data_IF_396321705104
#
_entry.id   IF_396321705104
#
_cell.length_a   1.000
_cell.length_b   1.000
_cell.length_c   1.000
_cell.angle_alpha   90.00
_cell.angle_beta   90.00
_cell.angle_gamma   90.00
#
_symmetry.space_group_name_H-M   'P 1'
#
loop_
_entity.id
_entity.type
_entity.pdbx_description
1 polymer ?
#
# COMPACT_ATOMS: atom_id res chain seq x y z
N UNK A 1 22.92 -20.24 19.98
CA UNK A 1 21.88 -20.55 20.25
C UNK A 1 21.38 -21.57 20.97
N UNK A 2 20.85 -21.21 22.30
CA UNK A 2 20.64 -22.32 23.21
C UNK A 2 19.71 -23.57 22.67
N UNK A 3 19.69 -24.40 23.32
CA UNK A 3 18.38 -25.88 22.84
C UNK A 3 17.27 -25.29 22.93
N UNK A 4 16.73 -24.30 23.72
CA UNK A 4 15.59 -23.78 24.58
C UNK A 4 15.44 -22.44 23.71
N UNK A 5 16.46 -21.47 22.88
CA UNK A 5 15.84 -21.01 21.78
C UNK A 5 15.48 -21.44 20.69
N UNK A 6 16.55 -22.15 20.61
CA UNK A 6 16.39 -22.89 18.79
C UNK A 6 14.40 -23.50 19.14
N UNK A 7 14.57 -24.72 19.80
CA UNK A 7 12.91 -25.43 20.14
C UNK A 7 12.01 -23.99 19.97
N UNK A 8 11.99 -22.98 21.07
CA UNK A 8 11.01 -21.81 20.65
C UNK A 8 11.18 -21.64 19.24
N UNK A 9 12.47 -21.15 18.19
CA UNK A 9 11.93 -20.72 16.88
C UNK A 9 11.26 -21.67 16.49
N UNK A 10 11.90 -22.90 16.14
CA UNK A 10 11.61 -24.19 15.11
C UNK A 10 9.62 -24.10 15.64
N UNK A 11 9.27 -23.66 16.73
CA UNK A 11 7.65 -23.19 17.03
C UNK A 11 7.49 -22.35 16.48
N UNK A 12 7.49 -20.81 16.28
CA UNK A 12 7.52 -20.27 15.83
C UNK A 12 7.27 -20.56 14.10
N UNK A 13 8.20 -20.99 13.73
CA UNK A 13 8.07 -21.04 12.00
C UNK A 13 6.75 -22.58 12.02
N UNK A 14 6.82 -23.38 12.45
CA UNK A 14 5.79 -24.32 12.46
C UNK A 14 4.78 -23.45 12.59
N UNK A 15 4.24 -22.73 13.41
CA UNK A 15 3.23 -21.88 14.03
C UNK A 15 2.50 -21.17 12.34
N UNK A 16 3.57 -20.07 11.72
CA UNK A 16 3.40 -19.44 10.36
C UNK A 16 3.31 -20.58 9.25
N UNK A 17 3.67 -21.64 9.36
CA UNK A 17 3.52 -22.09 7.91
C UNK A 17 2.21 -23.25 7.86
N UNK A 18 1.37 -23.32 9.47
CA UNK A 18 -0.08 -23.47 9.40
C UNK A 18 -0.41 -22.44 9.18
N UNK A 19 -0.52 -21.65 9.66
CA UNK A 19 -1.06 -20.17 9.38
C UNK A 19 -1.17 -19.55 7.65
N UNK A 20 -0.01 -20.31 7.20
CA UNK A 20 -0.19 -20.05 5.93
C UNK A 20 -1.04 -21.11 5.24
N UNK A 21 -0.88 -22.01 5.24
CA UNK A 21 -1.98 -23.00 5.03
C UNK A 21 -3.09 -23.09 5.05
N UNK A 22 -3.76 -22.54 6.29
CA UNK A 22 -5.21 -22.22 6.46
C UNK A 22 -5.74 -21.40 6.06
N UNK A 23 -5.05 -20.18 5.19
CA UNK A 23 -4.95 -18.71 4.15
C UNK A 23 -5.03 -18.87 3.34
N UNK A 24 -3.96 -19.96 2.43
CA UNK A 24 -4.55 -20.82 1.28
C UNK A 24 -5.81 -21.46 1.38
N UNK A 25 -5.97 -22.46 2.34
CA UNK A 25 -6.99 -23.07 2.34
C UNK A 25 -8.51 -22.55 2.43
N UNK A 26 -8.35 -21.02 3.34
CA UNK A 26 -9.42 -20.06 3.51
C UNK A 26 -9.22 -19.21 1.89
N UNK A 27 -8.67 -19.36 1.15
CA UNK A 27 -8.81 -18.67 -0.33
C UNK A 27 -9.34 -19.44 -1.31
N UNK A 28 -8.92 -21.15 -1.26
CA UNK A 28 -9.29 -21.79 -2.15
C UNK A 28 -10.74 -21.98 -1.98
N UNK A 29 -11.04 -22.05 -0.40
CA UNK A 29 -12.91 -22.29 -0.67
C UNK A 29 -14.00 -20.93 -0.77
N UNK A 30 -12.87 -19.77 -0.40
CA UNK A 30 -13.91 -18.99 0.04
C UNK A 30 -13.64 -17.54 -1.06
N UNK A 31 -12.59 -17.35 -1.23
CA UNK A 31 -12.13 -16.30 -2.16
C UNK A 31 -10.96 -16.33 -3.68
N UNK A 32 -11.35 -17.25 -3.55
CA UNK A 32 -10.88 -17.76 -5.27
C UNK A 32 -11.45 -17.28 -6.38
N UNK A 33 -10.86 -17.35 -7.63
CA UNK A 33 -11.33 -17.01 -9.21
C UNK A 33 -13.23 -17.16 -9.14
N UNK A 34 -13.58 -17.73 -8.66
CA UNK A 34 -15.47 -17.78 -8.93
C UNK A 34 -15.67 -16.73 -7.81
N UNK A 35 -15.32 -16.05 -7.24
CA UNK A 35 -15.68 -15.14 -6.36
C UNK A 35 -15.52 -13.00 -7.52
N UNK A 36 -16.72 -12.95 -7.40
CA UNK A 36 -16.49 -11.24 -7.82
C UNK A 36 -15.58 -10.58 -6.93
N UNK A 37 -15.37 -10.60 -6.21
CA UNK A 37 -14.62 -9.82 -5.54
C UNK A 37 -12.66 -10.44 -5.58
N UNK A 38 -12.67 -11.78 -5.85
CA UNK A 38 -11.21 -11.92 -6.43
C UNK A 38 -10.94 -10.97 -7.70
N UNK A 39 -12.00 -10.65 -8.63
CA UNK A 39 -11.89 -10.33 -9.80
C UNK A 39 -11.67 -8.56 -9.52
N UNK A 40 -12.27 -7.72 -8.45
CA UNK A 40 -12.20 -6.51 -7.84
C UNK A 40 -10.69 -6.34 -8.18
N UNK A 41 -9.96 -7.09 -6.88
CA UNK A 41 -8.80 -7.16 -6.24
C UNK A 41 -7.67 -7.48 -7.44
N UNK A 42 -8.16 -7.71 -8.47
CA UNK A 42 -7.02 -8.46 -9.34
C UNK A 42 -7.53 -7.09 -11.06
N UNK A 43 -8.83 -6.58 -10.69
CA UNK A 43 -8.68 -4.84 -11.67
C UNK A 43 -7.82 -3.75 -10.56
N UNK A 44 -7.90 -3.77 -9.19
CA UNK A 44 -7.46 -2.73 -8.37
C UNK A 44 -5.68 -3.22 -8.36
N UNK A 45 -5.34 -4.14 -8.78
CA UNK A 45 -4.24 -4.62 -9.14
C UNK A 45 -3.60 -4.33 -10.70
N UNK A 46 -3.93 -4.42 -11.33
CA UNK A 46 -3.36 -4.62 -12.80
C UNK A 46 -3.97 -3.12 -13.43
N UNK A 47 -5.20 -2.05 -13.21
CA UNK A 47 -5.67 -1.72 -13.87
C UNK A 47 -4.89 0.06 -13.56
N UNK A 48 -4.83 0.38 -12.45
CA UNK A 48 -3.99 1.78 -11.75
C UNK A 48 -2.61 1.34 -12.37
N UNK A 49 -1.77 0.33 -13.07
CA UNK A 49 -0.46 0.24 -13.04
C UNK A 49 -0.44 0.43 -14.86
N UNK A 50 -1.70 0.26 -15.71
CA UNK A 50 -1.81 0.50 -16.85
C UNK A 50 -1.96 1.58 -17.14
N UNK A 51 -3.05 2.45 -16.14
CA UNK A 51 -3.24 3.87 -16.08
C UNK A 51 -2.08 4.84 -16.05
N UNK A 52 -0.87 4.26 -14.90
CA UNK A 52 0.07 5.20 -14.85
C UNK A 52 1.25 4.75 -15.95
N UNK A 53 0.88 4.18 -16.67
CA UNK A 53 1.84 3.65 -18.15
C UNK A 53 1.83 4.70 -19.01
N UNK A 54 0.46 4.82 -19.16
CA UNK A 54 -0.41 6.39 -20.25
C UNK A 54 -0.01 7.46 -19.34
N UNK A 55 -0.27 7.74 -18.15
CA UNK A 55 -0.75 9.04 -17.68
C UNK A 55 0.56 9.44 -16.86
N UNK A 56 1.62 9.13 -16.97
CA UNK A 56 2.98 9.32 -16.42
C UNK A 56 3.34 10.81 -16.87
N UNK A 57 4.30 11.98 -16.08
CA UNK A 57 4.39 12.76 -16.93
C UNK A 57 6.16 12.06 -16.97
N UNK A 58 6.55 11.58 -18.47
CA UNK A 58 7.87 11.02 -18.56
C UNK A 58 8.81 12.08 -18.18
N UNK A 59 9.04 13.18 -18.36
CA UNK A 59 9.76 14.09 -18.42
C UNK A 59 10.34 13.63 -16.63
N UNK A 60 9.50 13.54 -15.92
CA UNK A 60 9.79 13.27 -14.49
C UNK A 60 9.57 11.63 -13.98
N UNK A 61 9.93 10.72 -14.81
CA UNK A 61 9.18 9.21 -14.55
C UNK A 61 10.03 8.96 -13.42
N UNK A 62 11.57 9.61 -13.08
CA UNK A 62 12.56 9.06 -12.07
C UNK A 62 11.69 9.50 -10.84
N UNK A 63 11.05 11.07 -10.52
CA UNK A 63 11.21 11.99 -10.19
C UNK A 63 9.22 11.04 -9.10
N UNK A 64 8.60 10.72 -9.98
CA UNK A 64 7.29 10.11 -10.11
C UNK A 64 7.38 9.01 -9.12
N UNK A 65 8.28 7.83 -10.03
CA UNK A 65 8.28 6.49 -9.91
C UNK A 65 9.37 6.39 -8.41
N UNK A 66 10.40 6.95 -8.20
CA UNK A 66 10.84 7.32 -6.52
C UNK A 66 9.84 7.52 -5.59
N UNK A 67 8.83 8.53 -6.22
CA UNK A 67 8.28 8.97 -5.06
C UNK A 67 6.82 8.11 -4.76
N UNK A 68 6.46 7.24 -5.76
CA UNK A 68 5.70 6.18 -5.96
C UNK A 68 5.89 4.83 -5.24
N UNK A 69 7.58 4.92 -5.30
CA UNK A 69 8.04 3.81 -4.95
C UNK A 69 8.28 3.74 -2.92
N UNK A 70 7.88 5.68 -2.37
CA UNK A 70 8.48 5.58 -1.23
C UNK A 70 6.90 5.27 -0.54
N UNK A 71 5.56 5.72 -1.36
CA UNK A 71 4.43 5.99 -1.13
C UNK A 71 4.25 3.89 -0.49
N UNK A 72 4.81 3.59 -1.56
CA UNK A 72 4.73 1.71 -2.11
C UNK A 72 4.92 1.03 -0.30
N UNK A 73 6.60 1.66 -0.25
CA UNK A 73 7.41 0.79 0.86
C UNK A 73 6.40 1.59 2.45
N UNK A 74 5.97 2.73 2.86
CA UNK A 74 5.76 2.65 3.95
C UNK A 74 4.47 2.76 3.77
N UNK A 75 3.57 2.54 3.08
CA UNK A 75 2.12 1.81 3.05
C UNK A 75 2.42 0.70 3.51
N UNK A 76 3.13 0.03 2.55
CA UNK A 76 3.18 -1.78 3.02
C UNK A 76 3.47 -1.90 4.48
N UNK A 77 4.53 -1.08 4.89
CA UNK A 77 4.96 -1.48 6.25
C UNK A 77 3.51 -1.08 7.16
N UNK A 78 3.13 0.23 6.99
CA UNK A 78 1.80 0.76 8.00
C UNK A 78 0.98 -0.61 8.00
N UNK A 79 0.32 -0.93 6.50
CA UNK A 79 -0.57 -2.29 6.24
C UNK A 79 -0.29 -3.63 6.94
N UNK A 80 1.48 -3.62 7.14
CA UNK A 80 1.81 -5.16 7.33
C UNK A 80 1.73 -4.81 9.08
N UNK A 81 1.77 -3.72 9.68
CA UNK A 81 1.57 -3.62 10.84
C UNK A 81 0.11 -3.77 11.43
N UNK A 82 -0.46 -3.12 10.70
CA UNK A 82 -1.85 -3.23 10.96
C UNK A 82 -2.55 -4.97 10.89
N UNK A 83 -1.78 -5.33 10.07
CA UNK A 83 -2.67 -7.05 9.94
C UNK A 83 -2.29 -7.75 10.97
N UNK A 84 -0.56 -7.90 10.95
CA UNK A 84 0.15 -8.28 12.08
C UNK A 84 -0.85 -7.98 13.60
N UNK A 85 -1.12 -7.11 14.02
CA UNK A 85 -1.89 -6.60 15.26
C UNK A 85 -3.35 -6.72 15.23
N UNK A 86 -3.79 -7.34 13.71
CA UNK A 86 -5.15 -7.44 13.47
C UNK A 86 -5.73 -6.61 14.36
N UNK A 87 -5.70 -5.54 13.60
CA UNK A 87 -6.35 -3.89 13.14
C UNK A 87 -7.47 -4.15 12.55
N UNK A 88 -7.26 -4.48 11.23
CA UNK A 88 -8.00 -5.32 10.20
C UNK A 88 -7.63 -6.18 9.52
N UNK A 89 -8.01 -5.95 8.39
CA UNK A 89 -7.81 -8.21 7.66
C UNK A 89 -8.48 -7.56 6.24
N UNK A 90 -8.12 -8.50 5.22
CA UNK A 90 -8.55 -8.60 3.64
C UNK A 90 -9.13 -9.86 3.25
N UNK A 91 -10.44 -10.36 3.38
CA UNK A 91 -11.15 -11.57 3.41
C UNK A 91 -10.68 -11.98 1.73
N UNK A 92 -10.37 -11.08 1.21
CA UNK A 92 -10.78 -11.37 -0.61
C UNK A 92 -9.20 -10.70 -0.93
N UNK A 93 -8.75 -11.47 -1.32
CA UNK A 93 -7.23 -11.23 -2.23
C UNK A 93 -6.88 -11.65 -4.30
N UNK A 94 -5.70 -11.24 -4.61
CA UNK A 94 -5.71 -11.65 -5.59
C UNK A 94 -4.74 -12.88 -5.98
N UNK A 95 -3.49 -12.38 -4.46
CA UNK A 95 -2.34 -13.31 -4.03
C UNK A 95 -2.75 -13.56 -2.76
N UNK A 96 -2.63 -15.11 -2.34
CA UNK A 96 -3.12 -15.11 -0.82
C UNK A 96 -1.60 -16.03 -0.43
N UNK A 97 -0.70 -15.33 -0.88
CA UNK A 97 0.92 -15.68 -0.12
C UNK A 97 1.32 -14.39 0.96
N UNK A 98 0.41 -13.41 0.75
CA UNK A 98 0.55 -12.15 1.31
C UNK A 98 -0.39 -12.06 2.66
N UNK A 99 -0.52 -11.79 4.12
CA UNK A 99 -1.82 -11.45 4.54
C UNK A 99 -2.24 -9.83 4.30
N UNK A 100 -1.06 -9.17 3.69
CA UNK A 100 -1.56 -7.36 3.62
C UNK A 100 -2.58 -7.82 1.77
N UNK A 101 -3.43 -6.92 1.57
CA UNK A 101 -3.86 -6.46 0.21
C UNK A 101 -2.26 -6.20 -0.45
N UNK A 102 -1.81 -6.93 -1.21
CA UNK A 102 -1.20 -6.90 -2.70
C UNK A 102 -1.17 -5.75 -3.32
N UNK A 103 -2.86 -6.20 -3.88
CA UNK A 103 -3.45 -5.26 -4.88
C UNK A 103 -3.57 -4.13 -4.65
N UNK A 104 -3.64 -3.19 -3.57
CA UNK A 104 -3.94 -2.00 -2.68
C UNK A 104 -2.44 -1.24 -2.48
N UNK A 105 -1.28 -2.45 -2.05
CA UNK A 105 -0.02 -2.16 -1.96
C UNK A 105 1.13 -1.50 -2.36
N UNK A 106 0.81 -2.14 -3.76
CA UNK A 106 1.91 -2.30 -4.75
C UNK A 106 1.23 -1.25 -6.13
N UNK A 107 -0.12 -1.37 -6.37
CA UNK A 107 -0.73 -0.39 -7.43
C UNK A 107 -1.30 0.28 -6.89
N UNK A 108 -2.70 0.60 -6.42
CA UNK A 108 -3.66 1.33 -6.52
C UNK A 108 -2.94 2.31 -5.33
N UNK A 109 -2.47 2.31 -4.57
CA UNK A 109 -2.28 3.40 -3.24
C UNK A 109 -1.10 4.33 -3.68
N UNK A 110 -0.11 3.62 -4.49
CA UNK A 110 1.10 4.15 -4.94
C UNK A 110 0.80 5.29 -6.31
N UNK A 111 0.22 3.98 -7.03
CA UNK A 111 -0.59 5.29 -8.58
C UNK A 111 -1.11 6.31 -8.03
N UNK A 112 -2.13 6.28 -7.58
CA UNK A 112 -3.21 7.24 -6.79
C UNK A 112 -2.36 8.42 -5.96
N UNK A 113 -1.31 8.04 -5.02
CA UNK A 113 -0.52 8.81 -4.83
C UNK A 113 0.05 9.62 -6.21
N UNK A 114 1.05 9.00 -7.06
CA UNK A 114 1.72 9.26 -7.88
C UNK A 114 0.97 9.96 -9.03
N UNK A 115 -0.32 10.16 -9.37
CA UNK A 115 -0.91 10.95 -10.15
C UNK A 115 -1.39 12.02 -9.73
N UNK A 116 -1.79 12.02 -8.22
CA UNK A 116 -1.79 13.49 -7.68
C UNK A 116 -0.51 14.42 -7.66
N UNK A 117 0.50 13.59 -7.16
CA UNK A 117 1.51 14.17 -6.93
C UNK A 117 1.88 15.01 -8.24
N UNK A 118 2.06 14.41 -9.63
CA UNK A 118 2.44 14.88 -10.76
C UNK A 118 1.46 16.01 -10.83
N UNK A 119 -0.08 15.78 -10.85
CA UNK A 119 -0.91 16.72 -11.22
C UNK A 119 -1.01 18.16 -10.30
N UNK A 120 -0.21 18.44 -8.76
CA UNK A 120 0.23 18.86 -8.22
C UNK A 120 1.20 20.29 -8.86
N UNK A 121 2.33 19.15 -9.30
CA UNK A 121 3.55 19.54 -9.82
C UNK A 121 3.10 19.86 -11.04
N UNK A 122 2.38 20.07 -12.30
CA UNK A 122 2.43 20.51 -13.16
C UNK A 122 0.97 21.48 -13.16
N UNK A 123 0.52 21.94 -12.11
CA UNK A 123 -0.98 22.53 -12.35
C UNK A 123 -0.29 23.54 -10.93
N UNK A 124 0.93 23.75 -10.56
CA UNK A 124 1.32 24.11 -9.02
C UNK A 124 0.31 24.41 -8.05
N UNK A 125 -0.13 23.32 -7.67
CA UNK A 125 -1.06 23.44 -6.73
C UNK A 125 -0.46 22.82 -5.33
N UNK A 126 -0.94 23.33 -4.14
CA UNK A 126 -0.43 23.11 -2.92
C UNK A 126 -0.54 21.82 -2.14
N UNK A 127 0.61 20.76 -2.53
CA UNK A 127 0.95 19.34 -2.62
C UNK A 127 -0.30 19.11 -1.16
N UNK A 128 0.32 19.39 0.03
CA UNK A 128 -0.41 19.48 1.15
C UNK A 128 -1.64 19.84 1.45
N UNK A 129 -2.38 20.09 0.54
CA UNK A 129 -3.95 20.19 0.82
C UNK A 129 -4.31 19.11 -0.07
N UNK A 130 -3.30 18.85 -1.44
CA UNK A 130 -4.60 18.27 -2.26
C UNK A 130 -4.47 16.34 -1.74
N UNK A 131 -2.58 15.88 -1.30
CA UNK A 131 -2.35 14.47 -0.97
C UNK A 131 -3.49 14.64 0.43
N UNK A 132 -3.61 15.63 1.64
CA UNK A 132 -4.68 15.82 3.02
C UNK A 132 -5.88 15.22 2.37
N UNK A 133 -6.49 15.98 1.31
CA UNK A 133 -7.81 15.59 0.37
C UNK A 133 -7.97 13.64 0.13
N UNK A 134 -6.78 13.44 -0.86
CA UNK A 134 -6.76 12.31 -1.15
C UNK A 134 -6.84 11.15 -0.15
N UNK A 135 -6.05 11.20 0.97
CA UNK A 135 -6.18 11.00 2.23
C UNK A 135 -7.20 10.28 2.59
N UNK A 136 -8.00 11.71 2.99
CA UNK A 136 -9.05 11.85 3.32
C UNK A 136 -10.67 10.48 2.79
N UNK A 137 -10.08 11.14 1.34
CA UNK A 137 -10.93 10.08 0.33
C UNK A 137 -10.92 8.85 0.60
N UNK A 138 -9.78 8.69 0.44
CA UNK A 138 -9.05 7.12 0.55
C UNK A 138 -9.72 6.43 2.15
N UNK A 139 -9.53 7.34 3.06
CA UNK A 139 -9.73 6.75 4.53
C UNK A 139 -11.76 6.61 4.72
N UNK A 140 -12.15 7.70 4.31
CA UNK A 140 -13.59 8.00 4.60
C UNK A 140 -14.67 8.00 3.21
N UNK A 141 -13.89 7.27 2.18
CA UNK A 141 -14.89 6.91 1.29
C UNK A 141 -14.61 5.68 0.61
N UNK A 142 -13.03 5.24 0.36
CA UNK A 142 -12.96 4.38 -0.40
C UNK A 142 -12.74 3.38 0.73
N UNK A 143 -12.22 3.35 1.45
CA UNK A 143 -12.06 1.96 2.77
C UNK A 143 -13.88 1.62 3.59
N UNK A 144 -14.46 2.44 3.32
CA UNK A 144 -16.13 1.97 3.91
C UNK A 144 -16.55 1.55 2.95
N UNK A 145 -16.43 1.83 1.67
CA UNK A 145 -16.75 1.09 0.08
C UNK A 145 -16.01 -0.44 0.44
N UNK A 146 -14.86 -0.71 1.07
CA UNK A 146 -14.26 -1.86 0.92
C UNK A 146 -14.94 -2.57 1.93
N UNK A 147 -15.17 -2.15 3.21
CA UNK A 147 -15.94 -2.56 4.00
C UNK A 147 -17.20 -3.17 3.78
N UNK A 148 -18.18 -1.92 3.10
CA UNK A 148 -19.21 -2.40 2.80
C UNK A 148 -19.03 -3.87 1.55
N UNK A 149 -18.61 -3.77 0.85
CA UNK A 149 -18.22 -4.83 0.26
C UNK A 149 -17.59 -6.29 0.41
N UNK A 150 -17.14 -6.36 1.70
CA UNK A 150 -16.48 -7.68 2.33
C UNK A 150 -14.82 -7.44 1.88
N UNK A 151 -14.26 -6.41 1.03
CA UNK A 151 -13.28 -6.58 0.75
C UNK A 151 -11.77 -6.69 1.96
N UNK A 152 -12.56 -5.67 3.43
CA UNK A 152 -11.83 -5.65 4.20
C UNK A 152 -12.54 -5.70 5.72
N UNK A 153 -12.20 -5.61 6.48
CA UNK A 153 -13.01 -5.56 7.55
C UNK A 153 -11.68 -4.85 8.73
N UNK A 154 -12.17 -4.37 9.49
CA UNK A 154 -12.02 -3.45 10.83
C UNK A 154 -12.41 -4.14 11.85
N UNK A 155 -10.87 -4.52 13.16
CA UNK A 155 -10.89 -5.05 13.87
C UNK A 155 -10.46 -4.46 15.11
N UNK A 156 -10.81 -4.85 16.18
CA UNK A 156 -9.52 -4.59 17.54
C UNK A 156 -9.98 -2.71 18.19
N UNK A 157 -10.87 -1.99 17.16
CA UNK A 157 -11.44 -0.62 18.12
C UNK A 157 -11.22 0.10 16.74
N UNK A 158 -10.20 -0.35 16.01
CA UNK A 158 -9.79 0.68 14.17
C UNK A 158 -10.74 1.26 13.76
N UNK A 159 -10.45 1.99 13.60
CA UNK A 159 -11.59 3.10 13.10
C UNK A 159 -11.06 3.71 11.78
N UNK A 160 -11.99 4.25 10.52
CA UNK A 160 -11.43 4.65 9.48
C UNK A 160 -10.10 6.63 9.62
N UNK A 161 -10.86 7.12 11.15
CA UNK A 161 -9.79 8.09 11.36
C UNK A 161 -8.31 7.37 11.59
N UNK A 162 -7.95 6.53 12.15
CA UNK A 162 -6.85 5.93 12.31
C UNK A 162 -5.84 5.72 11.14
N UNK A 163 -6.61 5.34 9.97
CA UNK A 163 -6.37 4.77 8.29
C UNK A 163 -6.07 6.03 7.97
N UNK A 164 -6.69 7.23 7.88
CA UNK A 164 -6.47 8.68 7.76
C UNK A 164 -4.89 9.03 7.94
N UNK A 165 -5.30 9.23 9.31
CA UNK A 165 -3.52 9.51 10.14
C UNK A 165 -2.15 8.28 9.13
N UNK A 166 -2.52 7.13 9.31
CA UNK A 166 -1.60 6.97 8.09
C UNK A 166 -1.03 7.22 6.95
N UNK A 167 -2.23 7.64 6.80
CA UNK A 167 -2.20 7.94 4.86
C UNK A 167 -1.40 8.92 4.90
N UNK A 168 -1.74 10.45 6.17
CA UNK A 168 -1.35 11.24 6.59
C UNK A 168 0.37 11.21 6.32
N UNK A 169 0.78 10.44 7.13
CA UNK A 169 2.36 9.36 7.72
C UNK A 169 2.87 9.14 6.18
N UNK A 170 2.22 8.53 5.37
CA UNK A 170 2.71 7.87 4.47
C UNK A 170 3.04 9.38 3.14
N UNK A 171 2.37 10.39 3.13
CA UNK A 171 1.92 11.35 2.14
C UNK A 171 3.26 12.68 2.49
N UNK A 172 3.39 12.44 4.06
CA UNK A 172 4.47 13.46 4.70
C UNK A 172 5.87 12.62 5.04
N UNK A 173 6.31 11.31 4.73
CA UNK A 173 7.37 11.02 4.92
C UNK A 173 7.96 10.67 3.32
N UNK A 174 6.65 10.13 2.47
CA UNK A 174 7.58 10.11 0.81
C UNK A 174 7.89 11.57 0.71
N UNK A 175 6.96 12.63 1.06
CA UNK A 175 7.84 13.90 0.51
C UNK A 175 8.61 14.10 0.74
N UNK A 176 9.26 13.64 2.07
CA UNK A 176 10.32 14.45 2.72
C UNK A 176 11.56 13.81 2.30
N UNK A 177 11.78 12.39 2.13
CA UNK A 177 12.53 11.52 1.63
C UNK A 177 12.69 11.68 0.46
N UNK A 178 12.10 12.31 -0.83
CA UNK A 178 11.96 12.77 -2.22
C UNK A 178 12.79 13.93 -2.36
N UNK A 179 11.71 14.73 -1.32
CA UNK A 179 12.91 15.77 -1.93
C UNK A 179 14.04 16.18 -0.77
N UNK A 180 14.84 15.01 -0.13
CA UNK A 180 15.98 15.11 0.05
C UNK A 180 16.91 14.43 -1.34
N UNK A 181 16.41 13.55 -1.72
CA UNK A 181 16.90 13.21 -2.89
C UNK A 181 16.75 14.32 -4.13
N UNK A 182 16.53 15.21 -4.34
CA UNK A 182 15.62 15.86 -5.14
C UNK A 182 16.95 17.36 -4.62
N UNK A 183 17.31 17.47 -3.46
CA UNK A 183 17.95 18.28 -3.01
C UNK A 183 19.67 17.84 -3.38
N UNK A 184 19.60 16.85 -2.93
CA UNK A 184 21.12 16.27 -3.84
C UNK A 184 21.39 16.16 -4.83
N UNK A 185 20.84 16.07 -5.46
CA UNK A 185 20.42 15.92 -7.02
C UNK A 185 20.59 17.60 -7.74
N UNK A 186 20.38 18.16 -7.10
CA UNK A 186 20.13 19.74 -7.27
C UNK A 186 22.27 20.27 -6.82
N UNK A 187 22.59 20.01 -6.01
CA UNK A 187 23.46 20.74 -5.25
C UNK A 187 25.07 19.47 -6.07
N UNK A 188 24.39 18.89 -6.59
CA UNK A 188 25.64 17.98 -7.47
C UNK A 188 26.05 18.66 -8.43
N UNK A 189 27.64 19.25 -8.20
CA UNK A 189 28.40 19.77 -9.31
C UNK A 189 28.42 19.64 -10.54
N UNK A 190 28.14 19.96 -12.32
CA UNK A 190 27.03 19.56 -12.94
C UNK A 190 28.48 18.44 -13.61
N UNK A 191 29.00 17.71 -13.45
CA UNK A 191 29.75 16.61 -13.82
C UNK A 191 29.26 15.86 -15.48
N UNK A 192 29.09 16.51 -16.25
CA UNK A 192 29.17 15.41 -17.62
C UNK A 192 29.26 14.54 -17.58
N UNK A 193 28.85 13.73 -17.20
CA UNK A 193 28.64 11.96 -17.60
C UNK A 193 27.87 11.93 -19.45
#
# INVERSE_FOLDING_TARGET
MSEEQRSFFEKIIEDYENLMQEGIDYWLEFSSIDTWQFWVNVVILILPLILIWFLIDKKRALLLGFYGFNVHVWFTYIDSIGVNYGSWGYPYKAIPLFPVSFALDVSLIPVVYMLVYQWTLNHKKNYYLYLTITSAFLAFIFKPILVWSGLFILLKGFNYFHLFLGYLVIMLVSKWITNIFVHFQRNEPKTSI
#
